data_IF_862363066468
#
_entry.id   IF_862363066468
#
_cell.length_a   1.000
_cell.length_b   1.000
_cell.length_c   1.000
_cell.angle_alpha   90.00
_cell.angle_beta   90.00
_cell.angle_gamma   90.00
#
_symmetry.space_group_name_H-M   'P 1'
#
loop_
_entity.id
_entity.type
_entity.pdbx_description
1 polymer ?
#
# COMPACT_ATOMS: atom_id res chain seq x y z
N UNK A 1 -0.08 5.53 -12.15
CA UNK A 1 -0.26 5.76 -13.82
C UNK A 1 0.70 6.11 -14.09
N UNK A 2 0.94 7.82 -13.58
CA UNK A 2 1.60 8.34 -14.82
C UNK A 2 3.09 7.84 -14.94
N UNK A 3 4.14 7.19 -14.25
CA UNK A 3 4.78 6.51 -14.46
C UNK A 3 4.65 5.50 -15.59
N UNK A 4 4.06 4.27 -15.13
CA UNK A 4 3.99 3.58 -15.85
C UNK A 4 3.84 3.68 -17.86
N UNK A 5 2.58 4.78 -17.93
CA UNK A 5 2.10 4.97 -18.57
C UNK A 5 3.17 6.02 -19.99
N UNK A 6 3.65 7.04 -19.31
CA UNK A 6 4.21 8.49 -19.69
C UNK A 6 6.00 8.11 -19.43
N UNK A 7 6.07 7.68 -18.63
CA UNK A 7 7.45 7.32 -17.96
C UNK A 7 8.28 5.98 -18.48
N UNK A 8 7.38 5.12 -18.15
CA UNK A 8 7.77 3.78 -19.23
C UNK A 8 7.30 3.42 -20.56
N UNK A 9 6.42 4.22 -20.73
CA UNK A 9 5.65 4.20 -22.33
C UNK A 9 4.64 2.81 -22.21
N UNK A 10 3.90 2.19 -21.47
CA UNK A 10 3.14 1.28 -21.18
C UNK A 10 1.72 1.94 -22.28
N UNK A 11 1.12 1.21 -22.30
CA UNK A 11 -0.43 1.57 -23.00
C UNK A 11 -1.11 1.82 -21.64
N UNK A 12 -2.19 2.98 -22.08
CA UNK A 12 -3.19 2.76 -21.05
C UNK A 12 -3.65 2.43 -20.36
N UNK A 13 -4.54 1.24 -21.34
CA UNK A 13 -5.14 -0.02 -21.75
C UNK A 13 -4.46 -1.14 -20.60
N UNK A 14 -3.31 -1.46 -21.22
CA UNK A 14 -2.53 -2.58 -20.23
C UNK A 14 -2.88 -2.00 -18.80
N UNK A 15 -2.18 -0.95 -18.65
CA UNK A 15 -1.94 -0.14 -17.50
C UNK A 15 -3.46 -0.42 -16.57
N UNK A 16 -4.92 0.30 -17.37
CA UNK A 16 -6.02 0.27 -16.41
C UNK A 16 -6.41 -1.18 -15.96
N UNK A 17 -6.00 -2.15 -16.86
CA UNK A 17 -5.80 -4.07 -17.28
C UNK A 17 -5.31 -4.43 -16.05
N UNK A 18 -4.12 -4.41 -16.12
CA UNK A 18 -3.47 -4.67 -14.49
C UNK A 18 -3.99 -3.90 -13.14
N UNK A 19 -4.90 -2.85 -13.04
CA UNK A 19 -5.34 -2.52 -11.63
C UNK A 19 -6.41 -3.24 -11.76
N UNK A 20 -7.53 -3.15 -12.52
CA UNK A 20 -8.35 -4.24 -12.87
C UNK A 20 -8.47 -5.43 -12.62
N UNK A 21 -7.22 -6.24 -12.65
CA UNK A 21 -7.26 -7.78 -12.20
C UNK A 21 -7.13 -7.48 -11.16
N UNK A 22 -6.03 -6.56 -10.54
CA UNK A 22 -5.65 -6.22 -8.94
C UNK A 22 -6.96 -6.30 -7.95
N UNK A 23 -7.93 -5.00 -8.59
CA UNK A 23 -9.22 -5.66 -8.27
C UNK A 23 -9.78 -6.37 -7.90
N UNK A 24 -10.07 -7.04 -9.26
CA UNK A 24 -10.84 -8.31 -9.21
C UNK A 24 -10.20 -9.57 -8.15
N UNK A 25 -9.07 -9.28 -7.76
CA UNK A 25 -8.39 -10.26 -6.71
C UNK A 25 -8.76 -9.82 -5.55
N UNK A 26 -8.62 -8.74 -5.39
CA UNK A 26 -8.72 -7.66 -4.00
C UNK A 26 -10.24 -8.13 -3.80
N UNK A 27 -11.37 -8.49 -4.60
CA UNK A 27 -12.71 -8.45 -4.06
C UNK A 27 -12.99 -10.13 -3.89
N UNK A 28 -12.03 -10.97 -4.00
CA UNK A 28 -11.86 -12.13 -3.17
C UNK A 28 -11.46 -12.29 -2.58
N UNK A 29 -9.95 -11.62 -1.84
CA UNK A 29 -9.09 -11.55 -0.96
C UNK A 29 -9.48 -10.96 0.34
N UNK A 30 -10.67 -10.13 0.25
CA UNK A 30 -11.28 -9.14 1.22
C UNK A 30 -12.17 -10.60 2.28
N UNK A 31 -13.23 -11.07 1.75
CA UNK A 31 -14.09 -12.05 2.38
C UNK A 31 -12.84 -13.36 3.06
N UNK A 32 -12.16 -13.55 2.41
CA UNK A 32 -11.35 -14.81 2.48
C UNK A 32 -10.39 -14.42 3.55
N UNK A 33 -9.13 -13.32 3.74
CA UNK A 33 -8.79 -12.95 5.02
C UNK A 33 -9.28 -12.62 5.80
N UNK A 34 -11.06 -11.97 5.32
CA UNK A 34 -11.60 -11.82 7.11
C UNK A 34 -11.75 -12.90 7.33
N UNK A 35 -12.45 -14.18 6.86
CA UNK A 35 -12.91 -15.31 7.36
C UNK A 35 -11.53 -16.07 8.21
N UNK A 36 -10.40 -15.90 7.70
CA UNK A 36 -9.31 -16.29 8.07
C UNK A 36 -8.49 -15.67 9.14
N UNK A 37 -8.64 -14.43 9.34
CA UNK A 37 -8.32 -13.72 10.39
C UNK A 37 -8.93 -13.87 11.24
N UNK A 38 -10.28 -14.25 11.06
CA UNK A 38 -11.15 -14.34 12.90
C UNK A 38 -11.07 -15.76 13.03
N UNK A 39 -11.13 -17.04 12.58
CA UNK A 39 -10.70 -18.20 12.61
C UNK A 39 -8.91 -18.59 13.59
N UNK A 40 -8.38 -17.29 13.49
CA UNK A 40 -6.76 -18.09 13.60
C UNK A 40 -7.01 -17.56 14.88
N UNK A 41 -5.90 -18.70 15.81
CA UNK A 41 -5.92 -18.40 17.07
C UNK A 41 -4.29 -18.47 17.25
N UNK A 42 -3.40 -17.38 17.52
CA UNK A 42 -2.02 -17.01 17.89
C UNK A 42 -1.77 -16.62 19.53
N UNK A 43 -0.73 -17.14 20.07
CA UNK A 43 0.20 -15.90 21.68
C UNK A 43 -0.12 -14.61 21.27
N UNK A 44 0.37 -14.04 19.97
CA UNK A 44 -0.24 -12.20 19.74
C UNK A 44 -1.72 -11.57 19.53
N UNK A 45 -2.68 -12.53 19.58
CA UNK A 45 -3.70 -12.36 19.71
C UNK A 45 -4.33 -12.92 18.02
N UNK A 46 -5.40 -12.63 17.94
CA UNK A 46 -6.30 -13.29 16.42
C UNK A 46 -6.18 -12.73 15.07
N UNK A 47 -5.91 -10.92 15.18
CA UNK A 47 -5.82 -10.50 14.24
C UNK A 47 -4.55 -9.62 13.88
N UNK A 48 -3.33 -9.79 15.07
CA UNK A 48 -2.44 -9.14 14.87
C UNK A 48 -1.02 -9.90 14.13
N UNK A 49 -1.18 -11.14 14.06
CA UNK A 49 -0.58 -11.95 13.00
C UNK A 49 -0.39 -11.52 11.60
N UNK A 50 -1.78 -11.45 11.51
CA UNK A 50 -1.74 -10.46 9.70
C UNK A 50 -1.36 -9.23 9.73
N UNK A 51 -1.57 -8.16 10.73
CA UNK A 51 -1.18 -7.02 10.36
C UNK A 51 0.11 -6.77 10.61
N UNK A 52 0.91 -7.65 11.39
CA UNK A 52 2.71 -7.84 11.33
C UNK A 52 3.05 -8.12 10.18
N UNK A 53 2.79 -9.56 9.40
CA UNK A 53 2.73 -10.48 8.50
C UNK A 53 2.90 -8.97 7.09
N UNK A 54 1.95 -8.34 7.16
CA UNK A 54 1.50 -7.29 5.72
C UNK A 54 2.21 -6.51 5.97
N UNK A 55 3.32 -5.83 6.90
CA UNK A 55 4.01 -4.71 7.12
C UNK A 55 5.65 -5.04 5.71
N UNK A 56 6.11 -5.90 5.82
CA UNK A 56 7.34 -6.34 5.18
C UNK A 56 7.27 -6.35 3.72
N UNK A 57 6.20 -7.11 3.39
CA UNK A 57 6.00 -7.67 2.01
C UNK A 57 5.18 -6.45 1.44
N UNK A 58 4.06 -5.83 1.97
CA UNK A 58 3.62 -4.47 1.83
C UNK A 58 4.51 -3.39 1.20
N UNK A 59 5.65 -3.14 1.69
CA UNK A 59 6.63 -2.20 1.54
C UNK A 59 7.47 -3.02 0.59
N UNK A 60 7.69 -3.92 0.44
CA UNK A 60 8.35 -4.51 -0.30
C UNK A 60 7.82 -4.91 -2.08
N UNK A 61 6.48 -4.70 -1.78
CA UNK A 61 5.41 -4.61 -3.30
C UNK A 61 5.71 -3.13 -4.00
N UNK A 62 5.26 -2.18 -2.80
CA UNK A 62 5.09 -0.60 -2.63
C UNK A 62 6.55 -0.61 -3.69
N UNK A 63 7.39 -0.71 -3.38
CA UNK A 63 9.25 -0.63 -3.64
C UNK A 63 8.97 -0.84 -5.32
N UNK A 64 8.74 -2.73 -5.26
CA UNK A 64 9.10 -3.21 -6.45
C UNK A 64 7.37 -2.70 -7.92
N UNK A 65 6.67 -1.86 -7.16
CA UNK A 65 5.77 -0.96 -8.53
C UNK A 65 6.50 -0.16 -8.52
N UNK A 66 7.72 0.47 -8.38
CA UNK A 66 8.70 2.14 -8.53
C UNK A 66 9.95 1.80 -9.03
N UNK A 67 10.02 0.00 -8.80
CA UNK A 67 11.88 -0.09 -9.59
C UNK A 67 11.32 -1.40 -10.19
N UNK A 68 10.46 -1.39 -11.58
CA UNK A 68 10.76 -2.36 -12.39
C UNK A 68 12.10 -2.39 -13.56
N UNK A 69 12.74 -3.56 -13.11
CA UNK A 69 14.20 -3.60 -14.28
C UNK A 69 14.51 -2.70 -15.56
N UNK A 70 15.41 -2.49 -15.75
CA UNK A 70 15.82 -1.67 -17.32
C UNK A 70 15.68 -2.57 -18.53
N UNK A 71 14.62 -2.23 -19.34
CA UNK A 71 14.64 -3.06 -20.68
C UNK A 71 13.50 -4.14 -20.40
N UNK A 72 12.23 -4.07 -19.61
CA UNK A 72 11.36 -5.26 -19.58
C UNK A 72 11.05 -4.58 -21.34
N UNK A 73 10.36 -5.82 -21.66
CA UNK A 73 9.32 -5.86 -22.84
C UNK A 73 8.54 -5.17 -22.01
N UNK A 74 6.80 -4.44 -22.99
CA UNK A 74 5.56 -4.35 -23.06
C UNK A 74 5.05 -5.48 -21.94
N UNK A 75 4.98 -6.54 -22.43
CA UNK A 75 4.36 -7.46 -22.08
C UNK A 75 4.84 -7.86 -20.51
N UNK A 76 6.35 -7.92 -19.95
CA UNK A 76 6.92 -7.97 -18.68
C UNK A 76 6.75 -6.91 -17.96
N UNK A 77 6.62 -6.12 -18.35
CA UNK A 77 6.53 -4.70 -17.88
C UNK A 77 5.19 -4.34 -17.25
N UNK A 78 3.66 -5.03 -18.19
CA UNK A 78 2.79 -5.37 -18.00
C UNK A 78 2.34 -6.06 -17.06
N UNK A 79 3.19 -7.60 -17.15
CA UNK A 79 3.40 -8.25 -15.95
C UNK A 79 3.49 -7.81 -14.36
N UNK A 80 4.76 -7.39 -14.79
CA UNK A 80 5.52 -6.16 -13.63
C UNK A 80 4.63 -5.79 -12.85
N UNK A 81 3.88 -4.66 -13.51
CA UNK A 81 3.11 -3.79 -12.68
C UNK A 81 1.73 -4.55 -12.58
N UNK A 82 1.17 -5.27 -13.16
CA UNK A 82 0.10 -7.03 -12.42
C UNK A 82 0.50 -6.96 -10.92
N UNK A 83 1.73 -7.84 -10.95
CA UNK A 83 2.26 -9.02 -10.09
C UNK A 83 2.42 -7.73 -8.67
N UNK A 84 2.98 -6.81 -9.20
CA UNK A 84 3.05 -5.73 -7.69
C UNK A 84 1.78 -5.14 -7.31
N UNK A 85 0.94 -4.75 -8.25
CA UNK A 85 -0.47 -4.10 -7.81
C UNK A 85 -0.82 -5.27 -7.23
N UNK A 86 -1.37 -6.55 -7.73
CA UNK A 86 -1.55 -7.46 -6.79
C UNK A 86 -1.53 -7.93 -5.60
N UNK A 87 -0.15 -7.51 -5.12
CA UNK A 87 0.90 -7.99 -4.08
C UNK A 87 0.46 -6.52 -3.12
N UNK A 88 0.35 -5.18 -3.35
CA UNK A 88 0.18 -4.10 -2.82
C UNK A 88 -1.29 -4.51 -2.25
N UNK A 89 -2.43 -4.83 -3.40
CA UNK A 89 -3.55 -5.13 -2.85
C UNK A 89 -3.93 -6.08 -1.86
N UNK A 90 -3.10 -7.10 -2.15
CA UNK A 90 -3.26 -8.37 -1.23
C UNK A 90 -2.65 -8.05 0.46
N UNK A 91 -1.53 -7.33 0.37
CA UNK A 91 -1.23 -7.40 1.68
C UNK A 91 -1.84 -5.96 2.41
N UNK A 92 -2.90 -4.92 1.61
CA UNK A 92 -3.66 -4.23 1.97
C UNK A 92 -4.27 -4.94 2.78
N UNK A 93 -5.34 -6.12 1.64
CA UNK A 93 -6.04 -6.81 2.63
C UNK A 93 -5.63 -7.32 3.80
N UNK A 94 -4.29 -8.16 3.78
CA UNK A 94 -4.27 -8.45 4.94
C UNK A 94 -3.84 -7.58 6.18
N UNK A 95 -3.66 -5.82 6.32
CA UNK A 95 -3.78 -5.22 6.91
C UNK A 95 -5.19 -4.74 7.80
N UNK A 96 -5.54 -3.77 6.44
CA UNK A 96 -6.88 -3.55 6.49
C UNK A 96 -8.15 -4.27 7.32
N UNK A 97 -8.19 -5.37 6.74
CA UNK A 97 -9.75 -6.18 7.32
C UNK A 97 -8.92 -6.45 8.64
N UNK A 98 -8.15 -7.22 9.77
CA UNK A 98 -8.15 -7.11 10.50
C UNK A 98 -7.89 -6.11 11.55
N UNK A 99 -7.48 -4.74 10.94
CA UNK A 99 -7.34 -3.75 11.52
C UNK A 99 -8.71 -3.52 11.91
N UNK A 100 -9.69 -3.11 10.62
CA UNK A 100 -10.91 -2.78 10.48
C UNK A 100 -11.94 -3.42 11.52
N UNK A 101 -11.49 -4.59 11.33
CA UNK A 101 -12.49 -5.71 12.96
C UNK A 101 -11.92 -5.09 14.25
N UNK A 102 -10.91 -4.79 14.54
CA UNK A 102 -10.70 -4.42 16.15
C UNK A 102 -11.30 -2.93 16.71
N UNK A 103 -11.58 -2.30 15.68
CA UNK A 103 -12.54 -1.29 15.98
C UNK A 103 -13.65 -1.06 16.71
N UNK A 104 -14.70 -1.67 16.74
CA UNK A 104 -15.57 -2.78 17.72
C UNK A 104 -15.37 -3.32 19.03
N UNK A 105 -14.20 -3.53 18.99
CA UNK A 105 -13.14 -4.56 19.91
C UNK A 105 -13.46 -3.31 21.33
N UNK A 106 -12.68 -2.42 20.41
CA UNK A 106 -11.90 -1.30 21.20
C UNK A 106 -12.38 -0.81 22.14
N UNK A 107 -14.06 -0.08 21.78
CA UNK A 107 -14.87 0.64 22.77
C UNK A 107 -16.15 -0.27 22.68
N UNK A 108 -17.26 0.20 23.32
CA UNK A 108 -18.76 0.23 23.82
C UNK A 108 -19.76 0.87 22.67
N UNK A 109 -19.11 2.19 23.11
CA UNK A 109 -19.57 3.74 22.97
C UNK A 109 -19.48 4.08 21.58
N UNK A 110 -21.01 4.36 21.04
CA UNK A 110 -20.97 4.68 19.57
C UNK A 110 -20.24 6.24 19.24
N UNK A 111 -20.23 6.98 19.86
CA UNK A 111 -19.35 8.32 19.73
C UNK A 111 -17.78 8.28 19.88
N UNK A 112 -17.62 7.26 21.02
CA UNK A 112 -15.97 6.64 21.20
C UNK A 112 -15.56 6.21 19.42
N UNK A 113 -16.06 5.06 18.97
CA UNK A 113 -16.18 4.22 17.93
C UNK A 113 -16.08 5.32 16.67
N UNK A 114 -16.79 6.46 16.54
CA UNK A 114 -17.04 7.54 15.36
C UNK A 114 -15.45 8.01 15.81
N UNK A 115 -15.54 8.51 16.60
CA UNK A 115 -14.15 9.51 16.57
C UNK A 115 -13.09 8.43 16.41
N UNK A 116 -12.73 7.26 16.49
CA UNK A 116 -11.75 6.61 16.70
C UNK A 116 -11.61 6.24 15.10
N UNK A 117 -12.41 5.77 14.33
CA UNK A 117 -12.31 6.19 12.91
C UNK A 117 -12.38 6.94 12.49
N UNK A 118 -12.62 8.34 12.90
CA UNK A 118 -12.51 9.64 12.49
C UNK A 118 -10.83 10.08 12.28
N UNK A 119 -9.96 9.63 13.08
CA UNK A 119 -9.17 9.79 13.84
C UNK A 119 -7.63 8.80 12.55
N UNK A 120 -8.50 7.61 12.70
CA UNK A 120 -7.64 7.17 11.59
C UNK A 120 -7.85 7.33 9.95
N UNK A 121 -9.01 7.89 9.97
CA UNK A 121 -9.03 8.20 8.26
C UNK A 121 -8.25 9.44 8.72
N UNK A 122 -8.26 10.45 9.27
CA UNK A 122 -7.20 11.71 9.21
C UNK A 122 -5.56 11.20 8.98
N UNK A 123 -5.45 10.69 9.72
CA UNK A 123 -3.44 9.84 10.22
C UNK A 123 -3.34 9.34 8.96
N UNK A 124 -4.58 8.44 7.72
CA UNK A 124 -4.21 8.06 6.09
C UNK A 124 -4.32 9.26 5.73
N UNK A 125 -5.05 10.06 5.74
CA UNK A 125 -4.86 11.21 5.07
C UNK A 125 -3.41 11.82 4.67
N UNK A 126 -3.09 12.21 6.08
CA UNK A 126 -1.65 12.96 6.22
C UNK A 126 -0.65 12.10 6.02
N UNK A 127 -1.18 10.77 5.73
CA UNK A 127 0.26 9.39 5.28
C UNK A 127 0.20 10.02 3.95
N UNK A 128 -0.52 9.79 3.34
CA UNK A 128 -0.78 9.61 1.64
C UNK A 128 -0.39 11.12 1.09
N UNK A 129 -0.50 12.64 1.85
CA UNK A 129 -0.23 13.41 1.72
C UNK A 129 1.28 13.85 1.61
N UNK A 130 1.68 13.34 3.10
CA UNK A 130 3.70 13.33 2.62
C UNK A 130 4.19 12.63 1.71
N UNK A 131 3.21 11.23 1.53
CA UNK A 131 4.37 11.13 0.35
C UNK A 131 3.99 11.59 -1.02
N UNK A 132 2.62 12.50 -1.09
CA UNK A 132 2.71 13.08 -2.46
C UNK A 132 3.60 14.48 -2.37
N UNK A 133 3.41 15.04 -1.47
CA UNK A 133 4.40 16.33 -1.24
C UNK A 133 6.04 15.60 -1.09
N UNK A 134 6.10 14.77 -0.64
CA UNK A 134 7.89 14.65 -0.88
C UNK A 134 8.31 13.99 -1.62
N UNK A 135 7.10 13.62 -2.89
CA UNK A 135 7.11 13.14 -4.28
C UNK A 135 7.80 14.45 -4.88
N UNK A 136 6.49 15.62 -4.93
CA UNK A 136 6.55 16.95 -5.59
C UNK A 136 8.12 17.76 -5.06
N UNK A 137 8.19 17.77 -4.38
CA UNK A 137 9.56 18.50 -3.37
C UNK A 137 10.67 17.98 -3.17
N UNK A 138 10.58 16.66 -2.98
CA UNK A 138 12.69 16.13 -2.95
C UNK A 138 12.43 15.32 -4.19
N UNK A 139 11.76 14.47 -4.33
CA UNK A 139 11.97 13.16 -5.16
C UNK A 139 11.89 13.73 -7.00
N UNK A 140 10.81 14.47 -7.14
CA UNK A 140 10.19 15.42 -8.65
C UNK A 140 11.28 17.03 -8.75
N UNK A 141 11.89 16.95 -7.80
CA UNK A 141 12.49 18.50 -7.97
C UNK A 141 13.37 18.96 -8.92
N UNK A 142 12.88 20.05 -9.86
CA UNK A 142 13.71 20.08 -11.30
C UNK A 142 15.07 19.79 -11.67
N UNK A 143 15.76 18.50 -12.03
CA UNK A 143 17.07 18.74 -12.25
C UNK A 143 17.13 19.29 -13.68
N UNK A 144 18.21 20.02 -13.71
CA UNK A 144 18.56 20.86 -14.83
C UNK A 144 18.61 19.92 -16.49
N UNK A 145 18.55 18.78 -16.56
CA UNK A 145 19.02 17.90 -17.34
C UNK A 145 17.67 17.51 -18.08
N UNK A 146 16.34 17.54 -17.51
CA UNK A 146 15.22 16.90 -18.12
C UNK A 146 13.66 18.07 -18.34
N UNK A 147 13.97 19.29 -17.30
CA UNK A 147 13.32 20.17 -17.26
C UNK A 147 11.92 19.59 -16.17
N UNK A 148 11.48 18.48 -16.42
CA UNK A 148 10.60 18.10 -15.26
C UNK A 148 10.24 16.93 -14.75
N UNK A 149 11.10 16.38 -13.26
CA UNK A 149 11.86 15.89 -12.34
C UNK A 149 10.84 14.34 -12.54
N UNK A 150 9.33 14.59 -12.65
CA UNK A 150 8.48 13.95 -12.90
C UNK A 150 8.74 12.48 -14.02
N UNK A 151 9.18 13.22 -15.07
CA UNK A 151 9.59 11.98 -16.33
C UNK A 151 10.78 11.51 -16.20
N UNK A 152 11.52 11.57 -15.18
CA UNK A 152 12.95 11.14 -15.06
C UNK A 152 12.54 9.45 -14.68
N UNK A 153 12.57 8.79 -14.88
CA UNK A 153 12.18 7.54 -14.17
C UNK A 153 13.74 6.76 -13.01
N UNK A 154 14.47 7.49 -13.09
CA UNK A 154 15.85 7.47 -11.55
C UNK A 154 15.07 8.05 -10.67
N UNK A 155 13.94 8.75 -10.38
CA UNK A 155 13.40 9.25 -9.22
C UNK A 155 12.27 8.14 -8.74
N UNK A 156 12.05 7.57 -9.24
CA UNK A 156 10.83 6.52 -9.29
C UNK A 156 11.18 5.75 -7.94
N UNK A 157 12.35 5.12 -8.32
CA UNK A 157 12.74 4.17 -7.35
C UNK A 157 13.04 4.88 -5.73
N UNK A 158 13.60 5.47 -5.56
CA UNK A 158 13.54 6.40 -4.87
C UNK A 158 12.30 6.78 -3.56
N UNK A 159 11.08 6.73 -4.88
CA UNK A 159 9.96 7.17 -4.13
C UNK A 159 9.48 6.26 -3.69
N UNK A 160 9.72 4.90 -4.18
CA UNK A 160 9.17 3.42 -3.58
C UNK A 160 9.84 3.21 -2.85
N UNK A 161 10.86 3.31 -2.64
CA UNK A 161 11.78 2.71 -1.12
C UNK A 161 10.92 3.62 0.44
N UNK A 162 10.87 5.08 0.19
CA UNK A 162 10.44 5.85 0.83
C UNK A 162 9.32 5.90 1.44
N UNK A 163 8.21 5.76 0.31
CA UNK A 163 6.88 5.58 0.70
C UNK A 163 7.12 4.05 0.94
N UNK A 164 7.62 2.93 0.39
CA UNK A 164 7.37 1.61 1.25
C UNK A 164 7.78 1.37 2.98
N UNK A 165 9.26 2.32 2.81
CA UNK A 165 9.51 2.30 4.16
C UNK A 165 8.09 2.45 5.24
N UNK A 166 7.62 3.98 4.73
CA UNK A 166 6.95 4.59 5.83
C UNK A 166 5.72 3.71 5.53
N UNK A 167 4.84 3.21 4.81
CA UNK A 167 3.72 2.14 4.81
C UNK A 167 3.78 0.84 5.64
N UNK A 168 5.67 0.28 5.62
CA UNK A 168 5.93 -0.54 6.64
C UNK A 168 5.58 -0.59 8.21
N UNK A 169 6.44 1.11 8.07
CA UNK A 169 6.73 1.36 9.56
C UNK A 169 5.26 2.24 10.32
N UNK A 170 4.74 2.79 9.30
CA UNK A 170 3.01 2.78 9.60
C UNK A 170 2.48 1.59 10.25
N UNK A 171 2.53 0.51 9.31
CA UNK A 171 1.69 -0.70 10.08
C UNK A 171 2.06 -0.80 11.14
N UNK A 172 3.28 -1.47 11.50
CA UNK A 172 4.41 -1.78 12.58
C UNK A 172 3.87 -0.90 13.65
N UNK A 173 4.08 0.43 13.55
CA UNK A 173 3.50 1.08 14.88
C UNK A 173 1.74 1.02 15.12
N UNK A 174 1.00 1.07 14.08
CA UNK A 174 -0.28 0.97 14.23
C UNK A 174 -0.56 -0.44 14.87
N UNK A 175 0.36 -1.65 14.51
CA UNK A 175 -0.26 -2.43 14.91
C UNK A 175 0.21 -3.27 16.48
N UNK A 176 1.42 -2.04 17.00
CA UNK A 176 1.85 -2.54 17.97
C UNK A 176 1.09 -1.51 18.79
N UNK A 177 1.03 -0.57 18.73
CA UNK A 177 -0.43 0.54 19.07
C UNK A 177 -1.56 0.14 19.70
N UNK A 178 -1.70 -1.27 18.94
CA UNK A 178 -3.67 -1.50 19.30
C UNK A 178 -3.19 -3.17 19.67
N UNK A 179 -1.87 -3.54 20.29
CA UNK A 179 -1.49 -4.35 20.47
C UNK A 179 -1.86 -4.75 22.14
N UNK A 180 -2.02 -3.77 22.64
CA UNK A 180 -1.78 -3.41 24.51
C UNK A 180 -4.01 -3.20 24.30
N UNK A 181 -4.51 -3.28 23.41
CA UNK A 181 -6.18 -2.52 23.78
C UNK A 181 -6.57 -3.94 23.90
N UNK A 182 -6.30 -5.53 23.90
CA UNK A 182 -6.88 -6.51 23.76
C UNK A 182 -6.00 -7.55 25.18
#
# INVERSE_FOLDING_TARGET
>A
MLYYTTVLGLPGTLSGLAIFIALCVDAVTDPLVGSISDHFRSRIGRRHPFMYFAAIPMGLCFYGLFAPPDGLSERQLFAWLTTFAIGVRLFLTFYMVPSGALGPEMTTHYDERTRLVSYRWLIGWMGALAILTSGWFVFFADREVVGDGRLDPANYPQLGLFAGVLVATAILVSSAGTHSVI
#
